data_IF_819151405027
#
_entry.id   IF_819151405027
#
_cell.length_a   1.000
_cell.length_b   1.000
_cell.length_c   1.000
_cell.angle_alpha   90.00
_cell.angle_beta   90.00
_cell.angle_gamma   90.00
#
_symmetry.space_group_name_H-M   'P 1'
#
loop_
_entity.id
_entity.type
_entity.pdbx_description
1 polymer ?
#
# COMPACT_ATOMS: atom_id res chain seq x y z
N UNK A 1 -49.60 6.88 1.91
CA UNK A 1 -48.99 7.75 1.29
C UNK A 1 -48.60 8.92 1.36
N UNK A 2 -47.30 9.33 0.85
CA UNK A 2 -45.88 10.29 1.43
C UNK A 2 -46.45 11.85 0.44
N UNK A 3 -46.14 12.57 1.29
CA UNK A 3 -45.77 14.17 0.78
C UNK A 3 -43.82 14.33 0.93
N UNK A 4 -43.24 13.98 -0.15
CA UNK A 4 -42.46 14.49 -0.61
C UNK A 4 -42.40 16.55 -0.62
N UNK A 5 -40.86 17.18 -0.26
CA UNK A 5 -40.24 17.87 -0.34
C UNK A 5 -39.20 18.09 0.16
N UNK A 6 -37.95 17.94 -0.72
CA UNK A 6 -37.07 18.69 -2.18
C UNK A 6 -36.10 19.78 -1.18
N UNK A 7 -35.32 19.89 -2.14
CA UNK A 7 -33.70 19.99 -2.05
C UNK A 7 -33.47 21.57 -1.86
N UNK A 8 -33.05 22.50 -1.15
CA UNK A 8 -31.92 23.70 -1.49
C UNK A 8 -31.23 24.38 -0.77
N UNK A 9 -30.46 24.15 -0.23
CA UNK A 9 -29.54 25.42 0.01
C UNK A 9 -27.94 25.43 -0.87
N UNK A 10 -28.13 26.59 -1.56
CA UNK A 10 -26.79 26.55 -2.44
C UNK A 10 -26.69 27.96 -1.91
N UNK A 11 -25.11 27.92 -1.14
CA UNK A 11 -24.78 29.47 -1.09
C UNK A 11 -23.33 29.71 -2.03
N UNK A 12 -23.58 30.72 -2.63
CA UNK A 12 -22.87 31.31 -3.93
C UNK A 12 -21.54 31.53 -3.35
N UNK A 13 -20.27 31.38 -4.22
CA UNK A 13 -19.28 32.40 -4.18
C UNK A 13 -19.38 33.79 -4.30
N UNK A 14 -17.87 34.69 -3.74
CA UNK A 14 -17.28 35.77 -4.02
C UNK A 14 -16.40 36.55 -2.65
N UNK A 15 -15.40 36.52 -3.09
CA UNK A 15 -14.53 37.63 -3.04
C UNK A 15 -13.19 37.63 -3.24
N UNK A 16 -12.01 38.70 -4.30
CA UNK A 16 -11.13 38.76 -4.37
C UNK A 16 -10.32 40.13 -4.00
N UNK A 17 -9.10 40.11 -3.37
CA UNK A 17 -8.15 40.83 -3.29
C UNK A 17 -7.53 41.42 -1.72
N UNK A 18 -6.58 42.01 -1.32
CA UNK A 18 -5.21 42.37 -2.38
C UNK A 18 -4.13 42.04 -2.71
N UNK A 19 -3.26 42.28 -3.04
CA UNK A 19 -2.18 41.89 -3.69
C UNK A 19 -0.93 41.88 -3.08
N UNK A 20 0.76 41.36 -3.42
CA UNK A 20 1.58 41.01 -2.81
C UNK A 20 2.45 42.42 -2.18
N UNK A 21 3.33 42.56 -1.45
CA UNK A 21 4.35 43.98 -1.63
C UNK A 21 5.42 42.54 -1.84
N UNK A 22 6.26 42.78 -2.24
CA UNK A 22 7.78 42.90 -2.95
C UNK A 22 8.99 43.41 -1.52
N UNK A 23 10.29 42.64 -1.71
CA UNK A 23 11.15 42.54 -0.29
C UNK A 23 11.44 43.42 -0.54
N UNK A 24 12.31 43.95 0.89
CA UNK A 24 13.83 44.49 1.92
C UNK A 24 13.94 43.50 2.59
N UNK A 25 15.46 43.78 2.04
CA UNK A 25 17.04 42.38 2.91
C UNK A 25 16.76 43.05 4.17
N UNK A 26 17.34 42.09 4.58
CA UNK A 26 18.66 41.81 5.66
C UNK A 26 18.34 42.03 6.92
N UNK A 27 18.30 40.81 8.08
CA UNK A 27 18.94 40.90 9.12
C UNK A 27 18.52 39.49 9.67
N UNK A 28 19.82 38.32 10.08
CA UNK A 28 19.94 37.15 10.56
C UNK A 28 19.17 37.12 11.73
N UNK A 29 18.27 36.26 12.19
CA UNK A 29 17.17 35.84 13.04
C UNK A 29 17.95 34.47 13.02
N UNK A 30 18.85 33.93 14.33
CA UNK A 30 19.18 32.37 14.46
C UNK A 30 18.00 31.89 14.93
N UNK A 31 17.47 30.35 14.80
CA UNK A 31 16.38 29.93 15.07
C UNK A 31 17.10 29.49 16.46
N UNK A 32 16.42 29.76 17.11
CA UNK A 32 16.28 29.27 18.74
C UNK A 32 16.53 27.56 18.47
N UNK A 33 17.37 26.84 18.82
CA UNK A 33 17.33 25.36 18.93
C UNK A 33 16.06 25.44 20.06
N UNK A 34 14.90 24.29 19.17
CA UNK A 34 13.50 23.97 19.56
C UNK A 34 14.10 22.32 19.72
N UNK A 35 14.14 21.63 20.66
CA UNK A 35 13.60 20.17 20.58
C UNK A 35 12.45 19.61 19.92
N UNK A 36 12.37 19.41 18.86
CA UNK A 36 11.06 19.52 17.77
C UNK A 36 10.99 19.36 17.32
N UNK A 37 11.14 17.54 16.40
CA UNK A 37 10.99 17.35 14.34
C UNK A 37 10.52 18.68 13.81
N UNK A 38 10.96 19.26 12.34
CA UNK A 38 10.62 19.95 11.73
C UNK A 38 8.67 20.05 11.57
N UNK A 39 8.05 21.04 11.43
CA UNK A 39 6.58 20.80 10.86
C UNK A 39 6.12 20.90 9.61
N UNK A 40 7.53 20.89 9.14
CA UNK A 40 7.59 21.36 7.19
C UNK A 40 8.91 21.80 6.86
N UNK A 41 9.03 20.80 6.03
CA UNK A 41 10.84 21.04 5.07
C UNK A 41 10.50 20.69 3.30
N UNK A 42 11.34 20.97 3.63
CA UNK A 42 11.35 20.94 1.31
C UNK A 42 11.23 19.05 1.45
N UNK A 43 11.06 19.03 0.04
CA UNK A 43 11.62 17.67 -0.28
C UNK A 43 12.88 17.39 0.00
N UNK A 44 13.78 18.20 -0.80
CA UNK A 44 15.15 17.67 -0.77
C UNK A 44 15.43 17.88 0.79
N UNK A 45 15.69 18.51 1.29
CA UNK A 45 15.83 18.13 2.99
C UNK A 45 15.18 16.99 3.38
N UNK A 46 13.86 16.53 3.51
CA UNK A 46 13.14 15.01 3.30
C UNK A 46 13.50 13.93 3.10
N UNK A 47 14.72 14.24 2.05
CA UNK A 47 14.82 13.25 1.06
C UNK A 47 16.85 13.24 1.63
N UNK A 48 17.46 14.50 1.93
CA UNK A 48 18.71 14.82 2.95
C UNK A 48 18.04 13.69 3.94
N UNK A 49 17.33 14.12 4.85
CA UNK A 49 17.06 13.32 5.96
C UNK A 49 17.14 11.79 6.07
N UNK A 50 16.81 11.19 4.72
CA UNK A 50 16.63 10.15 4.43
C UNK A 50 17.84 9.38 4.24
N UNK A 51 18.69 9.77 3.70
CA UNK A 51 20.16 9.31 3.27
C UNK A 51 20.91 9.80 4.68
N UNK A 52 21.60 8.21 4.45
CA UNK A 52 22.55 7.98 5.90
C UNK A 52 23.73 8.53 5.57
N UNK A 53 25.01 9.13 6.10
CA UNK A 53 26.09 9.81 6.42
C UNK A 53 27.03 8.67 6.94
N UNK A 54 28.54 9.13 7.03
CA UNK A 54 29.30 8.83 8.20
C UNK A 54 28.87 8.18 9.36
N UNK A 55 28.20 9.15 9.92
CA UNK A 55 28.12 10.08 11.72
C UNK A 55 26.42 9.53 11.65
N UNK A 56 25.45 9.76 10.89
CA UNK A 56 24.26 9.54 10.97
C UNK A 56 23.28 8.51 10.57
N UNK A 57 22.55 7.74 10.71
CA UNK A 57 21.13 7.02 10.37
C UNK A 57 19.87 7.45 10.54
N UNK A 58 19.18 7.37 9.74
CA UNK A 58 17.56 7.92 10.12
C UNK A 58 16.80 7.16 10.92
N UNK A 59 15.55 7.40 11.88
CA UNK A 59 14.82 6.72 12.35
C UNK A 59 14.16 5.99 11.49
N UNK A 60 14.16 4.50 12.48
CA UNK A 60 13.29 3.68 11.24
C UNK A 60 11.44 4.06 11.12
N UNK A 61 10.96 4.55 12.20
CA UNK A 61 9.88 5.41 12.05
C UNK A 61 9.55 6.43 10.88
N UNK A 62 10.79 7.49 10.93
CA UNK A 62 10.78 8.28 9.84
C UNK A 62 11.35 7.62 8.38
N UNK A 63 11.93 6.89 8.01
CA UNK A 63 12.11 5.91 6.98
C UNK A 63 11.17 5.11 7.01
N UNK A 64 10.02 4.24 7.26
CA UNK A 64 9.21 4.14 7.25
C UNK A 64 7.51 5.02 6.85
N UNK A 65 7.29 6.23 7.38
CA UNK A 65 6.63 7.00 7.21
C UNK A 65 6.84 7.72 5.93
N UNK A 66 8.10 8.36 6.22
CA UNK A 66 8.67 9.10 4.88
C UNK A 66 8.49 8.53 3.12
N UNK A 67 9.10 6.91 3.02
CA UNK A 67 9.14 6.29 2.05
C UNK A 67 7.26 5.98 1.65
N UNK A 68 6.86 5.36 2.79
CA UNK A 68 5.05 5.07 2.35
C UNK A 68 4.12 6.74 2.06
N UNK A 69 4.70 7.73 2.64
CA UNK A 69 4.03 8.97 2.67
C UNK A 69 4.86 9.85 1.00
N UNK A 70 5.56 9.49 0.76
CA UNK A 70 6.24 10.50 -0.48
C UNK A 70 5.84 9.88 -1.65
N UNK A 71 4.98 8.80 -1.69
CA UNK A 71 3.97 8.59 -2.98
C UNK A 71 3.47 9.65 -3.42
N UNK A 72 2.81 10.51 -2.47
CA UNK A 72 1.52 11.88 -2.68
C UNK A 72 2.60 12.92 -3.40
N UNK A 73 4.18 13.18 -3.35
CA UNK A 73 4.58 14.36 -3.96
C UNK A 73 5.41 13.60 -4.60
N UNK A 74 6.47 12.29 -5.08
CA UNK A 74 7.53 12.06 -5.53
C UNK A 74 7.05 10.44 -5.94
N UNK A 75 7.28 9.88 -7.19
CA UNK A 75 7.28 9.19 -7.42
C UNK A 75 8.48 8.25 -7.38
N UNK A 76 8.35 6.97 -7.02
CA UNK A 76 9.19 5.54 -6.22
C UNK A 76 10.56 5.53 -6.68
N UNK A 77 10.16 5.46 -7.86
CA UNK A 77 11.58 5.73 -8.96
C UNK A 77 12.79 6.85 -8.51
N UNK A 78 11.83 7.75 -9.08
CA UNK A 78 12.28 9.28 -8.65
C UNK A 78 13.11 9.35 -7.50
N UNK A 79 12.52 9.07 -6.50
CA UNK A 79 12.96 9.15 -5.55
C UNK A 79 14.34 8.14 -5.36
N UNK A 80 14.72 7.12 -5.20
CA UNK A 80 15.04 6.37 -5.49
C UNK A 80 16.85 6.66 -6.36
N UNK A 81 16.17 7.53 -7.39
CA UNK A 81 17.14 7.90 -7.92
C UNK A 81 17.93 9.01 -7.81
N UNK A 82 17.30 9.86 -6.65
CA UNK A 82 17.77 11.18 -5.70
C UNK A 82 18.71 10.55 -4.22
N UNK A 83 17.95 9.40 -4.03
CA UNK A 83 19.00 9.34 -2.96
C UNK A 83 19.72 8.34 -3.72
N UNK A 84 20.36 7.78 -4.39
CA UNK A 84 21.70 7.59 -4.86
C UNK A 84 22.19 8.30 -5.20
N UNK A 85 21.72 9.58 -6.13
CA UNK A 85 22.77 10.44 -6.80
C UNK A 85 23.26 11.15 -4.90
N UNK A 86 22.26 11.66 -4.01
CA UNK A 86 22.90 11.99 -3.03
C UNK A 86 23.72 11.31 -2.01
N UNK A 87 24.14 10.10 -2.23
CA UNK A 87 24.65 9.26 -1.52
C UNK A 87 26.28 9.09 -2.35
N UNK A 88 25.87 9.46 -3.89
CA UNK A 88 27.66 9.61 -4.96
C UNK A 88 27.75 11.33 -4.32
N UNK A 89 27.08 11.91 -4.17
CA UNK A 89 27.59 13.69 -3.58
C UNK A 89 28.00 13.66 -2.28
N UNK A 90 27.36 12.91 -1.49
CA UNK A 90 27.53 13.47 0.13
C UNK A 90 28.69 12.64 0.24
N UNK A 91 29.09 11.38 -0.54
CA UNK A 91 30.25 10.00 -0.53
C UNK A 91 31.39 10.69 -0.94
N UNK A 92 31.00 11.88 -2.19
CA UNK A 92 31.94 11.69 -3.16
C UNK A 92 32.94 10.57 -3.60
N UNK A 93 31.57 9.96 -4.28
CA UNK A 93 32.29 8.87 -4.57
C UNK A 93 32.62 8.70 -6.48
N UNK A 94 32.63 9.73 -6.71
CA UNK A 94 32.68 9.85 -7.82
C UNK A 94 34.44 10.97 -8.34
N UNK A 95 35.10 10.74 -7.35
CA UNK A 95 36.72 11.07 -7.32
C UNK A 95 37.80 10.31 -7.66
N UNK A 96 38.24 10.26 -8.18
CA UNK A 96 39.67 9.38 -8.70
C UNK A 96 40.06 8.35 -7.13
N UNK A 97 40.48 9.32 -6.43
CA UNK A 97 41.26 9.04 -5.28
C UNK A 97 40.03 8.74 -4.10
N UNK A 98 38.93 7.94 -3.79
CA UNK A 98 37.99 7.52 -2.55
C UNK A 98 38.97 7.60 -1.46
N UNK A 99 38.32 7.70 -0.14
CA UNK A 99 38.25 7.75 0.86
C UNK A 99 37.85 6.39 1.20
N UNK A 100 38.82 5.50 1.69
CA UNK A 100 38.44 3.85 1.91
C UNK A 100 37.71 3.98 3.25
N UNK A 101 38.21 4.72 4.55
CA UNK A 101 37.48 4.62 5.40
C UNK A 101 36.39 5.26 5.71
N UNK A 102 35.93 6.31 5.06
CA UNK A 102 34.54 6.88 5.20
C UNK A 102 34.08 6.05 4.32
N UNK A 103 34.27 5.44 3.10
CA UNK A 103 33.44 4.72 2.44
C UNK A 103 32.54 3.51 2.83
N UNK A 104 33.77 2.84 3.90
CA UNK A 104 33.30 1.38 4.78
C UNK A 104 32.57 1.80 5.62
N UNK A 105 32.79 2.97 6.94
CA UNK A 105 31.52 3.22 7.81
C UNK A 105 30.38 3.23 6.81
N UNK A 106 30.30 3.80 5.86
CA UNK A 106 29.20 4.77 4.94
C UNK A 106 28.23 3.21 4.46
N UNK A 107 28.97 2.25 3.36
CA UNK A 107 28.63 1.59 3.06
C UNK A 107 27.93 0.39 3.36
N UNK A 108 27.97 0.20 4.68
CA UNK A 108 26.93 -0.81 5.17
C UNK A 108 25.76 -0.05 5.88
N UNK A 109 25.29 1.33 5.97
CA UNK A 109 24.60 1.99 6.54
C UNK A 109 23.54 2.22 5.22
N UNK A 110 24.08 2.46 3.85
CA UNK A 110 23.28 2.21 2.62
C UNK A 110 22.83 1.01 2.48
N UNK A 111 23.33 0.18 2.72
CA UNK A 111 22.70 -1.42 2.74
C UNK A 111 21.80 -1.76 4.11
N UNK A 112 21.66 -1.17 4.63
CA UNK A 112 20.62 -1.12 5.84
C UNK A 112 19.43 -0.33 5.57
N UNK A 113 19.74 0.72 5.14
CA UNK A 113 18.67 1.81 4.29
C UNK A 113 17.77 0.87 3.13
N UNK A 114 18.75 0.24 2.03
CA UNK A 114 18.03 -0.61 1.21
C UNK A 114 17.45 -1.58 1.83
N UNK A 115 18.15 -2.73 2.55
CA UNK A 115 17.47 -3.79 3.08
C UNK A 115 15.99 -3.33 3.87
N UNK A 116 16.02 -2.11 4.25
CA UNK A 116 14.41 -1.39 5.04
C UNK A 116 13.47 -1.06 3.81
N UNK A 117 13.90 -0.80 2.75
CA UNK A 117 13.03 -0.25 1.69
C UNK A 117 12.53 -1.44 1.05
N UNK A 118 13.81 -2.53 0.60
CA UNK A 118 13.34 -3.64 -0.41
C UNK A 118 12.34 -4.63 0.51
N UNK A 119 12.42 -4.37 1.54
CA UNK A 119 11.83 -5.43 2.79
C UNK A 119 10.08 -4.77 2.76
N UNK A 120 10.19 -3.71 3.15
CA UNK A 120 8.71 -2.77 3.04
C UNK A 120 8.06 -2.33 1.76
N UNK A 121 8.47 -2.36 0.89
CA UNK A 121 8.56 -1.72 -0.41
C UNK A 121 8.82 -2.91 -1.63
N UNK A 122 9.13 -3.42 -1.90
CA UNK A 122 9.25 -4.24 -3.04
C UNK A 122 9.31 -3.65 -4.71
N UNK A 123 8.20 -3.66 -4.49
CA UNK A 123 7.37 -3.43 -5.75
C UNK A 123 8.18 -1.66 -6.48
N UNK A 124 8.77 -1.02 -5.54
CA UNK A 124 9.43 0.00 -5.72
C UNK A 124 10.80 -0.29 -6.61
N UNK A 125 11.20 -1.60 -6.89
CA UNK A 125 12.46 -1.71 -7.14
C UNK A 125 12.00 -2.82 -8.65
N UNK A 126 10.83 -2.69 -9.27
CA UNK A 126 10.15 -3.52 -10.01
C UNK A 126 11.05 -3.36 -11.67
N UNK A 127 10.96 -1.86 -11.92
CA UNK A 127 11.74 -1.36 -12.89
C UNK A 127 12.98 -1.26 -13.11
N UNK A 128 13.95 -1.92 -14.03
CA UNK A 128 15.14 -2.22 -14.24
C UNK A 128 16.25 -0.84 -14.22
N UNK A 129 15.66 0.33 -14.76
CA UNK A 129 16.38 1.53 -14.30
C UNK A 129 16.32 2.00 -12.84
N UNK A 130 15.66 1.45 -12.29
CA UNK A 130 15.66 1.50 -10.53
C UNK A 130 16.80 0.69 -10.05
N UNK A 131 17.07 -0.86 -10.84
CA UNK A 131 18.22 -1.25 -10.09
C UNK A 131 19.27 -0.86 -10.91
N UNK A 132 19.69 -0.61 -12.21
CA UNK A 132 20.46 0.26 -12.72
C UNK A 132 21.10 1.71 -11.40
N UNK A 133 20.50 2.23 -11.03
CA UNK A 133 21.24 3.09 -9.91
C UNK A 133 21.60 2.65 -8.86
N UNK A 134 20.97 1.57 -8.50
CA UNK A 134 21.17 0.70 -7.03
C UNK A 134 22.83 -0.41 -7.58
N UNK A 135 23.00 -0.49 -8.65
CA UNK A 135 24.29 -1.02 -9.77
C UNK A 135 25.10 0.00 -9.82
N UNK A 136 24.80 1.21 -9.96
CA UNK A 136 25.90 2.77 -10.44
C UNK A 136 26.51 2.61 -8.60
N UNK A 137 25.80 2.69 -7.62
CA UNK A 137 26.26 3.15 -6.39
C UNK A 137 26.70 1.86 -6.19
N UNK A 138 26.56 0.72 -6.16
CA UNK A 138 27.32 -0.53 -5.63
C UNK A 138 28.74 -0.69 -6.19
N UNK A 139 28.85 -0.05 -7.82
CA UNK A 139 29.84 -0.24 -8.70
C UNK A 139 31.15 0.88 -8.11
N UNK A 140 30.62 1.99 -7.51
CA UNK A 140 31.41 3.40 -6.66
C UNK A 140 31.95 2.19 -5.29
N UNK A 141 31.50 1.84 -4.88
CA UNK A 141 31.92 0.81 -3.53
C UNK A 141 32.95 -0.38 -3.08
N UNK A 142 32.31 -0.92 -4.45
CA UNK A 142 32.74 -2.33 -3.99
C UNK A 142 34.20 -2.24 -3.79
N UNK A 143 35.03 -1.60 -5.06
CA UNK A 143 36.34 -1.29 -4.76
C UNK A 143 37.06 -1.34 -3.41
N UNK A 144 36.48 -0.64 -2.60
CA UNK A 144 36.63 -0.23 -1.16
C UNK A 144 36.44 -1.53 -0.22
N UNK A 145 35.74 -2.19 -0.32
CA UNK A 145 34.91 -2.99 0.37
C UNK A 145 34.24 -4.49 -0.37
N UNK A 146 34.73 -5.35 -0.20
CA UNK A 146 34.51 -6.82 -0.91
C UNK A 146 33.01 -7.30 -0.37
N UNK A 147 33.29 -7.54 1.07
CA UNK A 147 32.03 -7.53 2.38
C UNK A 147 30.94 -6.37 1.91
N UNK A 148 30.84 -5.50 1.49
CA UNK A 148 29.76 -4.50 0.76
C UNK A 148 28.98 -5.14 -0.44
N UNK A 149 30.01 -5.45 -1.29
CA UNK A 149 30.08 -6.17 -2.71
C UNK A 149 28.95 -7.45 -2.45
N UNK A 150 29.80 -8.07 -2.03
CA UNK A 150 28.53 -9.43 -1.40
C UNK A 150 27.34 -9.48 -0.71
N UNK A 151 27.07 -8.32 0.05
CA UNK A 151 26.16 -8.29 0.50
C UNK A 151 25.03 -7.46 -0.27
N UNK A 152 25.70 -6.81 -1.02
CA UNK A 152 24.64 -5.98 -1.57
C UNK A 152 24.20 -7.28 -3.13
N UNK A 153 25.02 -8.04 -4.11
CA UNK A 153 24.33 -8.78 -4.37
C UNK A 153 23.68 -9.60 -4.00
N UNK A 154 23.79 -10.14 -2.45
CA UNK A 154 22.64 -11.05 -1.78
C UNK A 154 21.72 -10.30 -1.60
N UNK A 155 21.49 -9.10 -1.55
CA UNK A 155 19.89 -8.45 -1.04
C UNK A 155 19.31 -7.79 -2.32
N UNK A 156 19.99 -8.26 -3.39
CA UNK A 156 19.66 -7.82 -5.09
C UNK A 156 19.16 -9.20 -5.34
N UNK A 157 19.70 -10.20 -5.37
CA UNK A 157 18.87 -11.62 -5.30
C UNK A 157 17.70 -11.80 -4.81
N UNK A 158 17.78 -11.64 -3.26
CA UNK A 158 16.81 -11.84 -2.70
C UNK A 158 15.17 -10.99 -2.92
N UNK A 159 15.97 -9.77 -3.57
CA UNK A 159 14.44 -8.88 -3.76
C UNK A 159 14.00 -9.51 -5.52
N UNK A 160 15.05 -9.79 -6.00
CA UNK A 160 14.38 -10.81 -7.44
C UNK A 160 13.40 -11.49 -6.98
N UNK A 161 13.96 -12.27 -6.06
CA UNK A 161 13.22 -13.72 -5.74
C UNK A 161 11.37 -13.33 -4.96
N UNK A 162 11.44 -12.54 -4.48
CA UNK A 162 10.48 -11.70 -3.69
C UNK A 162 9.48 -11.24 -4.80
N UNK A 163 10.42 -10.68 -5.52
CA UNK A 163 9.48 -9.97 -6.41
C UNK A 163 8.70 -11.11 -7.65
N UNK A 164 8.94 -12.07 -8.48
CA UNK A 164 9.13 -13.53 -8.58
C UNK A 164 7.98 -13.96 -8.14
N UNK A 165 8.07 -13.99 -6.57
CA UNK A 165 7.07 -14.31 -5.70
C UNK A 165 5.39 -13.91 -5.84
N UNK A 166 5.87 -12.45 -6.17
CA UNK A 166 4.80 -11.28 -6.10
C UNK A 166 4.14 -11.74 -7.33
N UNK A 167 4.59 -11.63 -8.66
CA UNK A 167 4.05 -11.93 -10.11
C UNK A 167 3.36 -13.38 -9.79
N UNK A 168 3.55 -14.04 -9.27
CA UNK A 168 2.32 -15.77 -9.46
C UNK A 168 1.23 -15.53 -8.32
N UNK A 169 0.81 -14.23 -8.15
CA UNK A 169 -0.59 -14.36 -7.50
C UNK A 169 -1.23 -14.81 -7.97
N UNK A 170 -2.70 -15.49 -7.45
CA UNK A 170 -3.45 -16.10 -8.33
C UNK A 170 -4.57 -14.91 -9.06
N UNK A 171 -4.27 -14.47 -9.95
CA UNK A 171 -4.68 -13.70 -10.98
C UNK A 171 -5.96 -14.97 -11.57
N UNK A 172 -5.36 -16.17 -11.60
CA UNK A 172 -5.91 -16.98 -12.53
C UNK A 172 -7.40 -17.73 -11.69
N UNK A 173 -7.44 -16.79 -10.59
CA UNK A 173 -8.92 -17.19 -9.59
C UNK A 173 -9.65 -15.97 -10.21
N UNK A 174 -8.99 -15.03 -10.30
CA UNK A 174 -9.92 -13.87 -11.08
C UNK A 174 -10.87 -13.72 -12.17
N UNK A 175 -10.22 -14.65 -13.40
CA UNK A 175 -10.84 -14.84 -14.48
C UNK A 175 -11.93 -15.67 -14.27
N UNK A 176 -12.67 -15.63 -13.07
CA UNK A 176 -14.14 -15.98 -12.77
C UNK A 176 -15.14 -15.38 -12.63
N UNK A 177 -15.12 -13.90 -12.41
CA UNK A 177 -15.42 -13.07 -12.78
C UNK A 177 -16.37 -12.60 -13.83
N UNK A 178 -17.28 -13.38 -15.15
CA UNK A 178 -17.98 -13.09 -15.53
C UNK A 178 -19.52 -12.99 -14.70
N UNK A 179 -20.06 -11.97 -14.72
CA UNK A 179 -21.39 -11.77 -14.14
C UNK A 179 -22.28 -13.03 -15.08
N UNK A 180 -23.17 -13.93 -14.59
CA UNK A 180 -23.89 -14.73 -14.75
C UNK A 180 -25.17 -13.99 -15.50
N UNK A 181 -25.83 -13.36 -16.53
CA UNK A 181 -26.65 -12.50 -16.45
C UNK A 181 -27.79 -13.34 -15.73
N UNK A 182 -28.74 -12.22 -15.25
CA UNK A 182 -29.59 -13.07 -14.43
C UNK A 182 -30.88 -13.41 -15.01
N UNK A 183 -30.89 -13.25 -16.62
CA UNK A 183 -32.10 -13.32 -17.59
C UNK A 183 -32.55 -14.77 -17.76
N UNK A 184 -31.97 -15.64 -17.40
CA UNK A 184 -32.37 -17.34 -17.83
C UNK A 184 -32.40 -17.87 -16.35
N UNK A 185 -33.17 -18.16 -15.70
CA UNK A 185 -33.07 -19.15 -14.85
C UNK A 185 -31.93 -20.31 -14.64
N UNK A 186 -31.32 -20.16 -13.49
CA UNK A 186 -29.60 -21.06 -13.17
C UNK A 186 -29.98 -21.88 -13.16
N UNK A 187 -29.48 -23.15 -14.45
CA UNK A 187 -29.44 -24.29 -14.60
C UNK A 187 -29.55 -24.76 -13.25
N UNK A 188 -30.53 -25.81 -12.57
CA UNK A 188 -30.68 -26.08 -11.61
C UNK A 188 -29.63 -27.40 -11.02
N UNK A 189 -28.64 -27.17 -11.71
CA UNK A 189 -27.26 -28.03 -11.63
C UNK A 189 -26.12 -27.68 -11.08
N UNK A 190 -26.52 -25.89 -10.52
CA UNK A 190 -25.13 -25.20 -10.27
C UNK A 190 -25.18 -25.06 -8.55
N UNK A 191 -26.33 -24.79 -8.41
CA UNK A 191 -26.42 -24.05 -7.20
C UNK A 191 -26.49 -25.42 -6.07
N UNK A 192 -25.06 -25.75 -5.41
CA UNK A 192 -25.35 -26.66 -4.25
C UNK A 192 -25.44 -25.46 -2.80
N UNK A 193 -26.44 -26.23 -2.55
CA UNK A 193 -27.07 -25.00 -1.25
C UNK A 193 -25.49 -25.24 -0.17
N UNK A 194 -25.67 -24.05 0.25
CA UNK A 194 -24.06 -23.84 1.25
C UNK A 194 -23.95 -25.02 2.32
N UNK A 195 -25.25 -24.98 2.63
CA UNK A 195 -25.41 -26.35 4.05
C UNK A 195 -25.21 -27.88 3.71
N UNK A 196 -25.74 -28.03 2.53
CA UNK A 196 -25.31 -29.31 2.47
C UNK A 196 -23.71 -29.82 1.39
N UNK A 197 -22.98 -28.30 1.57
CA UNK A 197 -21.17 -28.24 1.08
C UNK A 197 -20.55 -28.37 2.88
N UNK A 198 -21.09 -27.08 3.80
CA UNK A 198 -20.20 -27.03 4.78
C UNK A 198 -21.63 -26.61 6.06
N UNK A 199 -21.94 -27.64 6.93
CA UNK A 199 -23.05 -27.49 7.79
C UNK A 199 -22.45 -26.96 9.59
N UNK A 200 -21.17 -27.00 9.19
CA UNK A 200 -20.50 -26.53 10.04
C UNK A 200 -19.81 -25.02 10.42
N UNK A 201 -20.82 -24.51 11.35
CA UNK A 201 -20.29 -22.63 11.32
C UNK A 201 -18.90 -22.59 11.16
N UNK A 202 -18.44 -23.19 12.30
CA UNK A 202 -16.74 -22.81 12.97
C UNK A 202 -16.24 -23.41 11.76
N UNK A 203 -15.98 -24.56 11.03
CA UNK A 203 -15.22 -24.91 9.85
C UNK A 203 -15.92 -23.83 8.85
N UNK A 204 -16.73 -22.76 8.46
CA UNK A 204 -16.94 -22.36 7.50
C UNK A 204 -16.49 -20.88 7.80
N UNK A 205 -16.50 -19.82 9.17
CA UNK A 205 -15.62 -19.15 9.45
C UNK A 205 -13.81 -19.39 9.66
N UNK A 206 -13.75 -20.25 9.60
CA UNK A 206 -12.37 -21.21 9.07
C UNK A 206 -11.61 -21.22 7.84
N UNK A 207 -12.63 -21.50 6.96
CA UNK A 207 -12.61 -21.03 5.19
C UNK A 207 -12.16 -19.80 5.41
N UNK A 208 -13.10 -18.97 5.55
CA UNK A 208 -13.68 -17.52 5.12
C UNK A 208 -12.20 -16.94 5.60
N UNK A 209 -11.80 -17.11 6.84
CA UNK A 209 -10.87 -16.80 7.36
C UNK A 209 -9.30 -16.77 6.32
N UNK A 210 -9.34 -18.11 6.03
CA UNK A 210 -8.13 -18.63 5.41
C UNK A 210 -8.24 -17.88 4.09
N UNK A 211 -9.31 -18.03 3.44
CA UNK A 211 -9.43 -16.82 1.98
C UNK A 211 -9.40 -15.65 2.23
N UNK A 212 -9.74 -14.83 3.48
CA UNK A 212 -9.72 -13.80 3.33
C UNK A 212 -7.96 -13.05 4.07
N UNK A 213 -7.56 -14.35 4.91
CA UNK A 213 -5.91 -13.95 4.78
C UNK A 213 -4.76 -14.12 4.15
N UNK A 214 -5.29 -14.84 3.08
CA UNK A 214 -4.62 -15.34 1.88
C UNK A 214 -4.96 -13.55 0.74
N UNK A 215 -5.55 -12.79 0.81
CA UNK A 215 -5.75 -11.33 0.25
C UNK A 215 -5.48 -10.70 0.74
N UNK A 216 -5.29 -10.32 2.24
CA UNK A 216 -4.98 -9.32 3.02
C UNK A 216 -3.75 -9.67 3.04
N UNK A 217 -2.49 -10.33 2.79
CA UNK A 217 -0.92 -10.61 2.87
C UNK A 217 -0.66 -9.88 1.74
N UNK A 218 -1.19 -9.58 0.24
CA UNK A 218 -0.91 -9.19 -0.76
C UNK A 218 -0.67 -7.41 -0.51
N UNK A 219 -2.33 -7.30 0.48
CA UNK A 219 -2.53 -5.73 0.49
C UNK A 219 -0.82 -5.09 1.11
N UNK A 220 -0.34 -4.38 0.26
CA UNK A 220 0.57 -3.18 0.43
C UNK A 220 -0.05 -2.16 1.49
N UNK A 221 1.28 -1.17 2.98
CA UNK A 221 0.80 -0.13 3.18
C UNK A 221 0.53 0.77 1.99
N UNK A 222 1.18 1.17 0.89
CA UNK A 222 1.03 1.86 0.16
C UNK A 222 -0.68 1.52 -0.65
N UNK A 223 -0.71 0.75 -0.43
CA UNK A 223 -2.01 0.63 -1.47
C UNK A 223 -3.22 1.23 -0.71
N UNK A 224 -3.06 1.30 0.67
CA UNK A 224 -3.89 2.38 1.56
C UNK A 224 -3.74 3.49 0.95
N UNK A 225 -2.15 4.29 0.81
CA UNK A 225 -2.36 5.61 0.94
C UNK A 225 -3.16 5.75 -0.59
N UNK A 226 -2.45 4.92 -1.46
CA UNK A 226 -3.07 5.43 -2.86
C UNK A 226 -4.46 5.06 -3.18
N UNK A 227 -5.63 4.70 -2.27
CA UNK A 227 -6.66 4.71 -2.27
C UNK A 227 -7.47 5.87 -1.79
N UNK A 228 -6.41 6.58 -1.02
CA UNK A 228 -7.16 8.09 -0.59
C UNK A 228 -6.53 8.94 -0.74
N UNK A 229 -5.86 8.85 -1.99
CA UNK A 229 -5.06 10.17 -3.14
C UNK A 229 -5.84 10.22 -4.35
N UNK A 230 -6.54 11.47 -4.21
CA UNK A 230 -8.36 12.66 -4.29
C UNK A 230 -8.42 11.19 -6.06
N UNK A 231 -9.02 10.57 -6.26
CA UNK A 231 -9.83 10.58 -7.33
C UNK A 231 -11.05 11.73 -7.71
N UNK A 232 -11.27 12.69 -7.39
CA UNK A 232 -11.50 13.83 -7.82
C UNK A 232 -10.94 14.34 -9.33
N UNK A 233 -11.30 13.76 -10.49
CA UNK A 233 -11.05 14.36 -11.80
C UNK A 233 -10.87 15.62 -11.97
N UNK A 234 -11.77 16.64 -11.37
CA UNK A 234 -11.40 18.19 -11.54
C UNK A 234 -11.02 18.87 -10.84
N UNK A 235 -10.07 18.39 -10.00
CA UNK A 235 -8.96 19.11 -8.61
C UNK A 235 -7.55 18.56 -8.86
N UNK A 236 -7.24 17.53 -9.32
CA UNK A 236 -6.23 16.85 -9.19
C UNK A 236 -4.98 17.75 -10.61
N UNK A 237 -4.17 18.40 -10.49
CA UNK A 237 -3.46 19.04 -11.13
C UNK A 237 -1.89 18.15 -11.05
N UNK A 238 -2.31 17.06 -10.02
CA UNK A 238 -0.68 16.19 -9.93
C UNK A 238 -0.70 14.62 -10.53
N UNK A 239 -0.34 14.03 -11.19
CA UNK A 239 -0.42 12.51 -11.17
C UNK A 239 -0.38 12.25 -10.05
N UNK A 240 -1.41 10.65 -9.34
CA UNK A 240 -1.44 10.24 -8.79
C UNK A 240 -0.24 9.03 -9.27
N UNK A 241 0.96 8.97 -8.91
CA UNK A 241 2.03 8.13 -9.14
C UNK A 241 1.88 6.72 -9.21
N UNK A 242 0.20 6.03 -8.96
CA UNK A 242 -0.09 4.58 -9.04
C UNK A 242 -1.17 4.41 -9.34
N UNK A 243 -1.86 4.02 -10.38
CA UNK A 243 -3.20 3.89 -10.97
C UNK A 243 -3.56 2.06 -10.31
N UNK A 244 -2.78 1.46 -9.01
CA UNK A 244 -3.34 -0.33 -9.21
C UNK A 244 -3.44 -0.43 -7.55
N UNK A 245 -4.57 -0.18 -7.25
CA UNK A 245 -5.12 -0.11 -5.79
C UNK A 245 -5.71 -2.26 -5.87
N UNK A 246 -4.72 -2.67 -7.22
CA UNK A 246 -5.59 -3.88 -7.33
C UNK A 246 -5.90 -5.12 -6.27
N UNK A 247 -5.24 -5.10 -5.06
CA UNK A 247 -5.06 -6.33 -4.07
C UNK A 247 -6.25 -5.57 -2.74
N UNK A 248 -6.00 -4.35 -2.73
CA UNK A 248 -7.02 -3.86 -1.75
C UNK A 248 -8.95 -3.96 -2.41
N UNK A 249 -8.80 -3.41 -3.38
CA UNK A 249 -9.95 -3.49 -4.59
C UNK A 249 -10.52 -5.17 -4.44
N UNK A 250 -8.92 -6.27 -5.02
CA UNK A 250 -10.01 -7.28 -5.06
C UNK A 250 -10.36 -8.13 -3.22
N UNK A 251 -9.54 -7.18 -2.18
CA UNK A 251 -10.44 -7.44 -0.91
C UNK A 251 -11.70 -6.86 -1.07
N UNK A 252 -11.95 -5.86 -0.96
CA UNK A 252 -13.28 -5.12 -1.30
C UNK A 252 -14.49 -5.87 -2.07
N UNK A 253 -13.82 -6.51 -3.09
CA UNK A 253 -14.78 -7.14 -3.79
C UNK A 253 -15.02 -8.45 -3.39
N UNK A 254 -14.22 -9.48 -2.81
CA UNK A 254 -14.16 -10.20 -2.07
C UNK A 254 -15.55 -9.90 -0.50
N UNK A 255 -15.06 -8.99 -0.02
CA UNK A 255 -16.42 -8.53 0.91
C UNK A 255 -17.42 -8.02 0.36
N UNK A 256 -17.94 -8.06 -0.41
CA UNK A 256 -19.29 -7.35 -1.42
C UNK A 256 -20.04 -8.65 -1.34
N UNK A 257 -19.23 -9.78 -2.30
CA UNK A 257 -19.27 -10.96 -2.97
C UNK A 257 -19.65 -11.85 -1.64
N UNK A 258 -19.37 -11.75 -0.48
CA UNK A 258 -19.77 -12.12 0.78
C UNK A 258 -20.98 -11.89 0.84
N UNK A 259 -21.21 -10.58 1.41
CA UNK A 259 -22.19 -10.18 1.67
C UNK A 259 -23.49 -10.84 0.68
N UNK A 260 -23.34 -10.28 -0.94
CA UNK A 260 -24.40 -11.10 -1.63
C UNK A 260 -24.90 -12.74 -1.54
N UNK A 261 -23.23 -13.67 -1.22
CA UNK A 261 -23.52 -14.92 -1.14
C UNK A 261 -24.73 -14.89 0.04
N UNK A 262 -24.34 -14.38 1.20
CA UNK A 262 -25.30 -14.50 2.56
C UNK A 262 -26.88 -14.25 2.40
N UNK A 263 -27.07 -12.98 1.28
CA UNK A 263 -28.34 -12.25 0.96
C UNK A 263 -28.92 -13.67 0.24
N UNK A 264 -28.51 -14.31 -1.01
CA UNK A 264 -28.79 -14.74 -2.13
C UNK A 264 -29.00 -16.21 -0.98
N UNK A 265 -28.30 -17.02 -0.05
CA UNK A 265 -28.61 -18.74 0.29
C UNK A 265 -29.73 -18.04 1.28
N UNK A 266 -29.92 -16.81 1.76
CA UNK A 266 -31.19 -16.77 2.46
C UNK A 266 -32.28 -16.52 1.77
N UNK A 267 -32.18 -15.85 0.50
CA UNK A 267 -33.18 -15.65 -0.41
C UNK A 267 -33.65 -16.59 -1.23
N UNK A 268 -32.89 -18.04 -1.32
CA UNK A 268 -32.90 -19.04 -2.25
C UNK A 268 -34.50 -19.27 -1.86
N UNK A 269 -34.48 -20.43 -0.49
CA UNK A 269 -35.62 -21.45 -0.19
C UNK A 269 -36.76 -20.54 -0.39
N UNK A 270 -37.65 -21.38 -0.55
CA UNK A 270 -39.04 -21.10 -0.83
C UNK A 270 -39.99 -21.28 0.25
N UNK A 271 -39.59 -22.01 1.32
CA UNK A 271 -40.15 -22.17 2.59
C UNK A 271 -39.59 -21.49 3.74
N UNK A 272 -40.51 -20.77 4.62
CA UNK A 272 -40.38 -19.92 5.57
C UNK A 272 -39.13 -20.80 6.83
N UNK A 273 -39.40 -21.74 7.00
CA UNK A 273 -39.04 -22.64 7.93
C UNK A 273 -37.33 -22.86 7.47
N UNK A 274 -37.22 -23.09 6.18
CA UNK A 274 -35.79 -23.18 5.54
C UNK A 274 -35.47 -21.59 5.74
N UNK A 275 -35.81 -20.75 5.37
CA UNK A 275 -35.18 -19.28 5.08
C UNK A 275 -34.54 -19.47 6.89
N UNK A 276 -35.30 -19.27 7.47
CA UNK A 276 -35.22 -19.18 9.10
C UNK A 276 -33.90 -20.18 9.56
N UNK A 277 -33.94 -21.39 8.71
CA UNK A 277 -32.24 -22.07 9.49
C UNK A 277 -31.68 -21.84 8.80
N UNK A 278 -31.78 -21.18 7.74
CA UNK A 278 -30.26 -20.47 6.81
C UNK A 278 -29.70 -18.77 7.53
N UNK A 279 -30.95 -18.52 7.95
CA UNK A 279 -30.31 -17.65 8.43
C UNK A 279 -29.70 -17.44 10.26
N UNK A 280 -30.33 -18.56 10.58
CA UNK A 280 -29.55 -18.81 11.91
C UNK A 280 -28.21 -19.77 11.80
N UNK A 281 -28.07 -20.60 10.81
CA UNK A 281 -26.89 -20.73 10.49
C UNK A 281 -25.80 -19.63 10.07
N UNK A 282 -25.89 -18.34 9.90
CA UNK A 282 -24.88 -17.30 9.13
C UNK A 282 -24.79 -16.62 10.24
N UNK A 283 -25.77 -16.50 11.41
CA UNK A 283 -25.59 -16.23 12.75
C UNK A 283 -24.74 -16.66 13.66
N UNK A 284 -24.67 -17.92 13.46
CA UNK A 284 -23.94 -18.74 14.19
C UNK A 284 -22.18 -18.51 13.56
N UNK A 285 -21.92 -18.84 12.27
CA UNK A 285 -20.97 -18.16 11.58
C UNK A 285 -20.53 -17.17 11.82
N UNK A 286 -20.94 -15.75 12.19
CA UNK A 286 -20.66 -14.77 12.03
C UNK A 286 -20.13 -15.04 13.82
N UNK A 287 -20.65 -15.85 14.88
CA UNK A 287 -20.16 -15.69 16.09
C UNK A 287 -18.70 -16.43 16.27
N UNK A 288 -18.79 -17.25 15.43
CA UNK A 288 -17.25 -18.15 15.27
C UNK A 288 -16.41 -16.93 14.45
N UNK A 289 -16.47 -16.39 13.29
CA UNK A 289 -15.98 -15.37 12.73
C UNK A 289 -15.51 -14.35 14.10
N UNK A 290 -16.09 -14.04 14.68
CA UNK A 290 -15.95 -13.26 16.23
C UNK A 290 -15.31 -13.92 16.78
N UNK A 291 -15.23 -14.90 17.24
CA UNK A 291 -14.52 -15.37 18.42
C UNK A 291 -13.07 -16.04 17.55
N UNK A 292 -12.54 -15.93 16.67
CA UNK A 292 -11.31 -15.88 15.72
C UNK A 292 -10.93 -14.80 15.53
N UNK A 293 -11.60 -13.89 15.15
CA UNK A 293 -10.94 -12.08 15.18
C UNK A 293 -10.96 -11.87 13.83
N UNK A 294 -11.73 -12.58 12.83
CA UNK A 294 -12.40 -12.39 11.61
C UNK A 294 -13.08 -11.50 11.58
N UNK A 295 -13.35 -10.28 11.71
CA UNK A 295 -14.26 -8.94 11.65
C UNK A 295 -14.57 -8.55 10.32
N UNK A 296 -13.92 -8.88 9.37
CA UNK A 296 -14.51 -8.48 8.47
C UNK A 296 -14.94 -9.59 8.00
N UNK A 297 -15.44 -10.44 7.67
CA UNK A 297 -16.45 -11.56 7.52
C UNK A 297 -17.56 -11.74 8.41
N UNK A 298 -17.09 -11.47 9.64
CA UNK A 298 -18.44 -11.15 10.32
C UNK A 298 -19.18 -10.14 9.83
N UNK A 299 -19.00 -8.67 9.58
CA UNK A 299 -19.29 -7.43 9.02
C UNK A 299 -19.92 -7.56 7.95
N UNK A 300 -19.38 -8.48 6.49
CA UNK A 300 -19.98 -9.13 5.65
C UNK A 300 -21.11 -9.75 6.11
N UNK A 301 -21.52 -10.60 6.67
CA UNK A 301 -22.31 -11.35 6.93
C UNK A 301 -23.76 -10.71 7.53
N UNK A 302 -23.27 -9.92 8.44
CA UNK A 302 -23.93 -8.83 9.22
C UNK A 302 -24.68 -7.98 7.78
N UNK A 303 -23.98 -7.95 6.98
CA UNK A 303 -24.66 -6.52 6.35
C UNK A 303 -25.05 -7.08 4.86
N UNK A 304 -24.91 -8.59 4.89
CA UNK A 304 -26.02 -9.29 3.96
C UNK A 304 -27.47 -9.42 4.21
#
# INVERSE_FOLDING_TARGET
MPRTLSTSDMVTPGSLGPPPTDPTDGEQIGQPLLDGAPSSASLDTLIQHLVPTTDYYPEKAYIFTFLLSSRLFIEPRELLARVCHLCIEQQQLDQPVLDKARVRKFGPKLLQLLAEWTETFPRDFQEESTIGHLKDVMGRIAPCDETYRKRMQQLLQALHQKLAAQGQGPEDLLGADKPISYRTKPPASIHRELLGVCSDPYTLAQQLTHVELERLRHIGPEEFVQAFVNKDPLASTKPCFSDKTNNLEAYVKWFNRLCYLVATEICMPAKKKQRAQVVEFFIDVARECFNIGNFNSLMAIISG
#
